data_IF_976501173151
#
_entry.id   IF_976501173151
#
_cell.length_a   1.000
_cell.length_b   1.000
_cell.length_c   1.000
_cell.angle_alpha   90.00
_cell.angle_beta   90.00
_cell.angle_gamma   90.00
#
_symmetry.space_group_name_H-M   'P 1'
#
loop_
_entity.id
_entity.type
_entity.pdbx_description
1 polymer ?
#
# COMPACT_ATOMS: atom_id res chain seq x y z
N UNK A 1 -8.41 -26.07 9.10
CA UNK A 1 -8.37 -26.08 7.71
C UNK A 1 -7.42 -24.63 7.72
N UNK A 2 -7.65 -23.12 7.89
CA UNK A 2 -7.46 -21.93 7.90
C UNK A 2 -6.24 -21.46 9.04
N UNK A 3 -6.05 -22.58 10.23
CA UNK A 3 -5.19 -22.30 11.58
C UNK A 3 -4.18 -23.48 11.14
N UNK A 4 -4.49 -24.35 10.03
CA UNK A 4 -3.38 -25.67 10.24
C UNK A 4 -2.16 -24.68 9.13
N UNK A 5 -2.68 -24.37 7.88
CA UNK A 5 -2.07 -23.53 7.26
C UNK A 5 -1.02 -22.38 7.76
N UNK A 6 -1.64 -21.72 8.68
CA UNK A 6 -0.80 -20.74 9.67
C UNK A 6 0.43 -21.47 10.39
N UNK A 7 0.29 -22.59 10.95
CA UNK A 7 0.89 -23.30 11.72
C UNK A 7 1.80 -23.50 11.30
N UNK A 8 1.84 -24.25 10.43
CA UNK A 8 2.56 -24.97 9.23
C UNK A 8 3.45 -23.49 8.51
N UNK A 9 3.24 -22.78 8.29
CA UNK A 9 4.16 -21.23 7.99
C UNK A 9 4.37 -20.77 9.06
N UNK A 10 4.13 -20.94 10.28
CA UNK A 10 5.23 -19.83 11.27
C UNK A 10 6.10 -21.47 11.80
N UNK A 11 5.83 -22.35 11.84
CA UNK A 11 7.16 -23.61 12.32
C UNK A 11 8.12 -23.14 10.90
N UNK A 12 7.72 -23.36 9.84
CA UNK A 12 8.36 -22.93 8.85
C UNK A 12 9.33 -21.95 9.08
N UNK A 13 9.15 -20.86 9.29
CA UNK A 13 9.81 -19.78 9.60
C UNK A 13 10.69 -19.81 11.16
N UNK A 14 10.34 -20.52 12.05
CA UNK A 14 11.34 -20.72 12.95
C UNK A 14 12.75 -21.91 12.40
N UNK A 15 12.17 -22.78 12.41
CA UNK A 15 13.28 -23.29 11.21
C UNK A 15 14.22 -22.61 10.18
N UNK A 16 13.48 -21.77 9.65
CA UNK A 16 14.69 -20.61 8.63
C UNK A 16 15.48 -19.97 9.68
N UNK A 17 14.94 -19.28 10.83
CA UNK A 17 15.52 -18.31 11.66
C UNK A 17 16.36 -19.53 12.32
N UNK A 18 16.35 -20.67 12.74
CA UNK A 18 17.31 -21.75 13.93
C UNK A 18 18.05 -21.90 12.51
N UNK A 19 18.16 -21.70 10.91
CA UNK A 19 19.60 -22.27 9.94
C UNK A 19 19.22 -23.54 9.49
N UNK A 20 18.16 -24.08 9.96
CA UNK A 20 17.91 -25.45 9.70
C UNK A 20 16.66 -25.87 8.27
N UNK A 21 16.82 -24.86 7.45
CA UNK A 21 16.62 -24.41 6.49
C UNK A 21 16.28 -23.43 5.90
N UNK A 22 16.56 -23.22 4.36
CA UNK A 22 17.11 -22.73 3.72
C UNK A 22 16.44 -20.76 3.56
N UNK A 23 15.96 -19.98 3.35
CA UNK A 23 15.35 -19.05 2.58
C UNK A 23 15.28 -19.63 1.44
N UNK A 24 14.12 -19.45 1.29
CA UNK A 24 13.77 -20.02 -0.41
C UNK A 24 13.69 -18.23 -0.95
N UNK A 25 15.07 -17.71 -1.09
CA UNK A 25 14.79 -16.20 -2.28
C UNK A 25 14.42 -16.71 -3.47
N UNK A 26 13.40 -16.98 -4.03
CA UNK A 26 13.42 -16.51 -5.76
C UNK A 26 14.26 -15.66 -6.24
N UNK A 27 15.42 -16.02 -6.08
CA UNK A 27 16.43 -15.65 -7.42
C UNK A 27 15.68 -15.01 -8.66
N UNK A 28 14.89 -14.25 -9.14
CA UNK A 28 14.30 -13.95 -10.30
C UNK A 28 14.99 -12.64 -10.83
N UNK A 29 16.34 -12.21 -10.21
CA UNK A 29 16.94 -11.26 -10.79
C UNK A 29 18.79 -11.63 -11.14
N UNK A 30 18.17 -12.37 -12.63
CA UNK A 30 19.53 -12.24 -13.13
C UNK A 30 20.27 -10.76 -13.44
N UNK A 31 21.53 -10.60 -12.37
CA UNK A 31 21.82 -9.60 -12.67
C UNK A 31 22.89 -9.53 -14.21
N UNK A 32 22.68 -8.56 -14.93
CA UNK A 32 22.85 -8.14 -16.11
C UNK A 32 23.54 -6.56 -15.59
N UNK A 33 24.97 -6.54 -15.44
CA UNK A 33 25.34 -5.52 -15.79
C UNK A 33 26.04 -4.77 -16.87
N UNK A 34 25.79 -3.76 -17.44
CA UNK A 34 25.90 -2.95 -18.36
C UNK A 34 25.58 -1.59 -18.01
N UNK A 35 26.41 -0.68 -17.77
CA UNK A 35 26.63 0.50 -18.04
C UNK A 35 25.75 1.78 -18.27
N UNK A 36 26.11 2.71 -17.48
CA UNK A 36 25.13 3.75 -18.19
C UNK A 36 24.37 4.78 -17.79
N UNK A 37 24.65 6.18 -17.45
CA UNK A 37 24.06 7.37 -17.09
C UNK A 37 22.12 7.10 -15.96
N UNK A 38 22.75 7.18 -14.90
CA UNK A 38 20.99 7.37 -13.97
C UNK A 38 21.01 9.12 -13.83
N UNK A 39 19.60 9.04 -14.11
CA UNK A 39 19.03 9.77 -13.21
C UNK A 39 17.29 9.62 -13.64
N UNK A 40 16.80 8.62 -13.80
CA UNK A 40 15.39 8.33 -14.11
C UNK A 40 15.09 7.20 -12.52
N UNK A 41 15.32 6.88 -11.86
CA UNK A 41 15.32 5.78 -11.14
C UNK A 41 15.33 6.22 -9.22
N UNK A 42 15.87 7.25 -9.37
CA UNK A 42 15.75 7.99 -7.43
C UNK A 42 14.66 8.12 -7.34
N UNK A 43 13.65 8.62 -8.02
CA UNK A 43 12.32 8.37 -7.98
C UNK A 43 11.26 7.23 -7.00
N UNK A 44 12.06 6.17 -8.03
CA UNK A 44 11.27 4.83 -7.59
C UNK A 44 11.72 4.44 -6.52
N UNK A 45 13.36 4.35 -6.14
CA UNK A 45 13.81 4.27 -5.09
C UNK A 45 13.15 4.50 -3.85
N UNK A 46 12.84 6.06 -4.01
CA UNK A 46 12.45 6.90 -3.06
C UNK A 46 10.60 5.96 -2.72
N UNK A 47 10.06 6.19 -3.89
CA UNK A 47 8.26 5.52 -3.95
C UNK A 47 8.52 4.24 -3.00
N UNK A 48 9.22 3.32 -3.73
CA UNK A 48 9.37 1.95 -3.09
C UNK A 48 9.72 1.45 -1.91
N UNK A 49 10.93 2.85 -1.44
CA UNK A 49 10.97 2.57 0.35
C UNK A 49 10.05 3.16 0.87
N UNK A 50 9.01 4.66 0.68
CA UNK A 50 7.95 4.43 1.48
C UNK A 50 7.65 3.68 1.44
N UNK A 51 6.76 2.82 0.66
CA UNK A 51 5.42 1.75 0.87
C UNK A 51 6.35 0.50 1.32
N UNK A 52 7.64 -0.02 1.14
CA UNK A 52 8.68 -0.97 2.15
C UNK A 52 8.00 -0.26 3.94
N UNK A 53 8.27 0.96 4.01
CA UNK A 53 8.24 1.45 5.23
C UNK A 53 6.57 1.39 5.78
N UNK A 54 5.70 1.49 5.20
CA UNK A 54 4.60 2.06 4.95
C UNK A 54 3.87 0.43 5.95
N UNK A 55 4.48 -0.61 4.79
CA UNK A 55 4.15 -1.79 4.89
C UNK A 55 4.71 -2.60 6.61
N UNK A 56 5.86 -2.15 6.44
CA UNK A 56 6.38 -2.25 8.11
C UNK A 56 6.12 -1.94 9.07
N UNK A 57 5.34 -0.44 8.85
CA UNK A 57 4.63 -0.06 10.04
C UNK A 57 3.10 -0.91 9.93
N UNK A 58 2.40 -0.85 9.58
CA UNK A 58 1.28 -1.86 9.24
C UNK A 58 1.31 -3.25 10.20
N UNK A 59 2.16 -4.25 9.43
CA UNK A 59 2.84 -5.23 9.97
C UNK A 59 3.20 -5.13 11.70
N UNK A 60 4.01 -3.61 12.19
CA UNK A 60 4.15 -3.64 13.56
C UNK A 60 2.54 -3.14 14.45
N UNK A 61 1.79 -2.92 14.02
CA UNK A 61 0.70 -2.29 14.25
C UNK A 61 0.49 -0.66 14.20
N UNK A 62 1.90 0.10 13.87
CA UNK A 62 1.91 1.51 13.90
C UNK A 62 1.84 1.93 13.18
N UNK A 63 1.10 1.34 12.05
CA UNK A 63 0.21 1.98 10.76
C UNK A 63 -0.42 2.63 10.90
N UNK A 64 -1.82 3.89 10.83
CA UNK A 64 -2.14 4.52 10.85
C UNK A 64 -2.89 3.88 9.98
N UNK A 65 -4.39 3.55 9.72
CA UNK A 65 -4.97 2.93 9.09
C UNK A 65 -5.14 4.75 8.41
N UNK A 66 -4.56 4.75 6.57
CA UNK A 66 -5.67 5.99 6.22
C UNK A 66 -7.06 5.11 5.67
N UNK A 67 -8.08 5.44 6.54
CA UNK A 67 -9.15 5.59 6.61
C UNK A 67 -9.48 6.43 5.78
N UNK A 68 -9.97 6.12 4.48
CA UNK A 68 -10.31 6.88 3.49
C UNK A 68 -11.55 7.53 4.28
N UNK A 69 -12.26 7.48 4.94
CA UNK A 69 -13.62 7.52 5.57
C UNK A 69 -13.85 8.94 6.47
N UNK A 70 -12.53 9.27 6.82
CA UNK A 70 -12.29 10.68 7.41
C UNK A 70 -12.65 12.37 6.93
N UNK A 71 -13.09 12.42 5.99
CA UNK A 71 -13.32 13.49 5.20
C UNK A 71 -14.75 12.95 4.63
N UNK A 72 -15.47 13.63 5.43
CA UNK A 72 -16.80 14.09 5.03
C UNK A 72 -16.89 15.20 4.11
N UNK A 73 -17.19 14.76 3.38
CA UNK A 73 -17.51 15.73 2.02
C UNK A 73 -18.81 16.43 2.53
N UNK A 74 -18.40 17.74 2.18
CA UNK A 74 -19.70 18.85 2.15
C UNK A 74 -19.54 19.45 0.79
N UNK A 75 -21.10 18.95 0.16
CA UNK A 75 -20.71 19.32 -0.87
C UNK A 75 -20.92 21.38 -1.10
N UNK A 76 -21.56 21.84 -0.44
CA UNK A 76 -21.80 23.40 0.29
C UNK A 76 -20.29 24.11 0.43
N UNK A 77 -19.35 23.59 0.88
CA UNK A 77 -17.93 23.98 1.42
C UNK A 77 -17.17 23.76 0.11
N UNK A 78 -16.93 22.74 -0.62
CA UNK A 78 -16.22 22.09 -1.50
C UNK A 78 -16.76 22.66 -2.57
N UNK A 79 -17.94 23.49 -3.01
CA UNK A 79 -18.14 23.79 -4.43
C UNK A 79 -19.06 25.23 -4.51
N UNK A 80 -18.18 26.59 -3.75
CA UNK A 80 -18.20 27.56 -3.08
C UNK A 80 -18.57 28.43 -4.97
N UNK A 81 -18.79 27.69 -5.69
CA UNK A 81 -18.58 28.24 -6.96
C UNK A 81 -19.87 27.91 -7.64
N UNK A 82 -20.23 27.03 -7.14
CA UNK A 82 -21.96 26.39 -7.20
C UNK A 82 -23.17 27.14 -5.97
N UNK A 83 -24.55 28.11 -6.62
CA UNK A 83 -25.07 27.86 -5.78
C UNK A 83 -25.64 27.00 -5.28
N UNK A 84 -26.51 27.10 -3.67
CA UNK A 84 -27.10 25.77 -3.14
C UNK A 84 -28.33 25.35 -4.24
N UNK A 85 -28.76 26.36 -5.07
CA UNK A 85 -29.63 25.56 -6.17
C UNK A 85 -29.15 24.43 -6.49
N UNK A 86 -28.20 25.25 -7.72
CA UNK A 86 -27.60 24.78 -8.42
C UNK A 86 -26.86 23.48 -8.05
N UNK A 87 -26.29 23.20 -7.00
CA UNK A 87 -25.90 21.95 -6.20
C UNK A 87 -26.92 21.14 -5.81
N UNK A 88 -27.84 21.19 -5.43
CA UNK A 88 -29.17 20.54 -5.55
C UNK A 88 -29.73 20.27 -6.85
N UNK A 89 -30.07 20.93 -7.89
CA UNK A 89 -29.98 20.28 -9.03
C UNK A 89 -29.45 19.79 -9.72
N UNK A 90 -27.76 19.73 -9.80
CA UNK A 90 -26.71 18.78 -10.04
C UNK A 90 -27.46 16.98 -9.12
N UNK A 91 -27.22 17.63 -7.44
CA UNK A 91 -27.24 16.21 -7.48
C UNK A 91 -28.54 15.63 -7.69
N UNK A 92 -29.61 15.96 -8.10
CA UNK A 92 -31.24 15.49 -8.83
C UNK A 92 -31.07 14.80 -9.67
N UNK A 93 -29.65 15.26 -10.85
CA UNK A 93 -29.66 14.38 -11.91
C UNK A 93 -28.09 13.50 -11.88
N UNK A 94 -27.74 13.50 -10.59
CA UNK A 94 -27.05 12.07 -10.63
C UNK A 94 -27.33 11.12 -9.66
N UNK A 95 -28.75 11.24 -9.18
CA UNK A 95 -29.35 10.48 -8.54
C UNK A 95 -30.18 9.25 -8.90
N UNK A 96 -30.14 9.30 -10.42
CA UNK A 96 -30.69 8.60 -10.93
C UNK A 96 -30.02 7.55 -11.57
#
# INVERSE_FOLDING_TARGET
MATDELSSKLSRRLQIEEGAEEPVAVDLFGTQDSSEDKPSTANADSELGAKLQRREELNEGQGEHQQPSMKVLNPYTEFKEFSRGQIKDMEKMFKT
#
